data_IF_820194622097
#
_entry.id   IF_820194622097
#
_cell.length_a   1.000
_cell.length_b   1.000
_cell.length_c   1.000
_cell.angle_alpha   90.00
_cell.angle_beta   90.00
_cell.angle_gamma   90.00
#
_symmetry.space_group_name_H-M   'P 1'
#
loop_
_entity.id
_entity.type
_entity.pdbx_description
1 polymer ?
#
# COMPACT_ATOMS: atom_id res chain seq x y z
N UNK A 1 -77.37 19.58 47.51
CA UNK A 1 -76.28 18.30 48.05
C UNK A 1 -75.78 18.12 46.56
N UNK A 2 -74.53 17.84 46.11
CA UNK A 2 -73.46 17.29 45.35
C UNK A 2 -73.47 18.70 43.74
N UNK A 3 -73.18 19.20 42.67
CA UNK A 3 -71.66 19.36 42.91
C UNK A 3 -71.33 19.69 41.57
N UNK A 4 -70.52 20.59 41.57
CA UNK A 4 -69.35 20.69 40.49
C UNK A 4 -69.31 20.24 38.95
N UNK A 5 -69.80 21.22 38.73
CA UNK A 5 -69.68 21.77 36.86
C UNK A 5 -69.17 22.20 36.45
N UNK A 6 -67.57 22.98 37.30
CA UNK A 6 -66.56 24.25 36.68
C UNK A 6 -65.30 24.35 36.77
N UNK A 7 -64.79 23.30 38.05
CA UNK A 7 -63.43 23.15 38.05
C UNK A 7 -62.85 22.22 37.30
N UNK A 8 -63.70 21.55 36.53
CA UNK A 8 -62.73 20.48 35.30
C UNK A 8 -62.28 20.97 34.25
N UNK A 9 -62.98 22.47 33.74
CA UNK A 9 -62.18 23.63 32.81
C UNK A 9 -60.82 24.22 33.04
N UNK A 10 -60.58 24.70 34.32
CA UNK A 10 -59.35 25.44 35.06
C UNK A 10 -58.25 24.58 35.43
N UNK A 11 -58.13 23.21 35.44
CA UNK A 11 -56.89 22.76 35.37
C UNK A 11 -56.77 21.55 34.48
N UNK A 12 -56.98 21.41 33.34
CA UNK A 12 -56.84 20.56 32.15
C UNK A 12 -55.59 21.61 31.91
N UNK A 13 -55.21 22.63 32.24
CA UNK A 13 -54.55 23.46 31.48
C UNK A 13 -53.47 24.40 32.06
N UNK A 14 -52.82 23.46 33.05
CA UNK A 14 -51.47 23.77 33.57
C UNK A 14 -50.86 21.92 33.73
N UNK A 15 -50.13 22.39 32.58
CA UNK A 15 -48.66 21.29 32.50
C UNK A 15 -48.55 19.99 31.83
N UNK A 16 -49.05 19.37 30.69
CA UNK A 16 -48.53 19.07 30.22
C UNK A 16 -47.00 18.91 29.66
N UNK A 17 -46.69 18.45 30.06
CA UNK A 17 -44.83 18.08 30.17
C UNK A 17 -45.21 17.09 28.59
N UNK A 18 -44.93 18.21 27.79
CA UNK A 18 -44.19 17.83 26.47
C UNK A 18 -42.81 17.34 26.63
N UNK A 19 -42.79 15.67 26.78
CA UNK A 19 -42.23 14.91 26.97
C UNK A 19 -41.32 14.97 25.44
N UNK A 20 -40.12 15.59 25.56
CA UNK A 20 -38.91 15.81 24.56
C UNK A 20 -38.73 14.36 24.40
N UNK A 21 -39.44 13.41 23.54
CA UNK A 21 -38.86 11.89 23.04
C UNK A 21 -37.22 12.42 22.82
N UNK A 22 -36.25 12.33 23.38
CA UNK A 22 -34.83 12.30 23.39
C UNK A 22 -34.95 10.83 22.87
N UNK A 23 -34.73 10.92 21.25
CA UNK A 23 -35.00 9.66 21.13
C UNK A 23 -33.24 9.15 21.43
N UNK A 24 -33.29 8.48 22.23
CA UNK A 24 -32.37 7.92 22.93
C UNK A 24 -30.98 7.26 22.08
N UNK A 25 -30.30 7.60 20.74
CA UNK A 25 -29.40 7.40 19.85
C UNK A 25 -28.63 6.41 20.76
N UNK A 26 -29.30 5.35 20.02
CA UNK A 26 -28.76 3.76 20.24
C UNK A 26 -27.51 3.65 18.94
N UNK A 27 -26.55 4.02 18.91
CA UNK A 27 -25.25 4.23 18.72
C UNK A 27 -25.03 3.06 18.13
N UNK A 28 -25.39 2.35 17.14
CA UNK A 28 -24.75 0.91 17.01
C UNK A 28 -23.38 0.51 16.97
N UNK A 29 -22.69 -0.22 17.37
CA UNK A 29 -21.28 -0.18 17.64
C UNK A 29 -20.33 -0.01 16.42
N UNK A 30 -20.64 -0.54 15.48
CA UNK A 30 -20.68 -0.73 13.42
C UNK A 30 -20.13 0.76 13.40
N UNK A 31 -21.16 1.90 13.98
CA UNK A 31 -21.43 3.16 13.66
C UNK A 31 -20.16 3.90 14.64
N UNK A 32 -20.01 3.45 15.63
CA UNK A 32 -18.98 3.97 16.83
C UNK A 32 -17.49 3.70 15.72
N UNK A 33 -17.52 2.38 15.35
CA UNK A 33 -16.00 2.12 14.92
C UNK A 33 -15.62 2.63 13.67
N UNK A 34 -16.72 3.23 12.72
CA UNK A 34 -16.43 4.04 11.74
C UNK A 34 -16.03 4.98 11.75
N UNK A 35 -16.97 5.53 12.89
CA UNK A 35 -16.28 7.27 13.69
C UNK A 35 -15.08 6.94 14.46
N UNK A 36 -14.62 5.93 14.77
CA UNK A 36 -13.17 5.63 15.37
C UNK A 36 -12.13 5.41 14.46
N UNK A 37 -12.59 5.03 13.22
CA UNK A 37 -11.35 4.31 11.86
C UNK A 37 -11.43 5.89 11.15
N UNK A 38 -12.64 6.49 10.66
CA UNK A 38 -12.53 7.78 10.29
C UNK A 38 -11.57 8.91 10.62
N UNK A 39 -12.07 9.84 12.52
CA UNK A 39 -11.14 10.15 12.92
C UNK A 39 -9.19 9.63 13.23
N UNK A 40 -9.35 8.57 13.15
CA UNK A 40 -8.14 8.11 13.55
C UNK A 40 -7.27 8.40 11.87
N UNK A 41 -7.61 8.05 10.80
CA UNK A 41 -7.62 7.92 9.78
C UNK A 41 -6.77 9.41 9.09
N UNK A 42 -7.65 10.69 9.53
CA UNK A 42 -8.11 11.90 8.41
C UNK A 42 -6.95 12.40 9.90
N UNK A 43 -6.74 12.05 11.55
CA UNK A 43 -5.53 12.53 12.20
C UNK A 43 -3.83 11.94 11.81
N UNK A 44 -4.38 10.88 11.20
CA UNK A 44 -2.53 10.44 10.50
C UNK A 44 -2.33 11.02 9.15
N UNK A 45 -3.73 11.56 8.38
CA UNK A 45 -3.56 12.19 7.12
C UNK A 45 -3.28 13.53 7.42
N UNK A 46 -4.08 14.61 8.64
CA UNK A 46 -3.71 15.35 9.04
C UNK A 46 -2.02 16.05 9.22
N UNK A 47 -1.32 15.15 10.00
CA UNK A 47 -0.11 14.89 10.51
C UNK A 47 0.70 14.50 9.44
N UNK A 48 0.74 13.67 8.62
CA UNK A 48 1.36 13.47 7.31
C UNK A 48 1.45 14.55 6.54
N UNK A 49 0.10 15.38 6.28
CA UNK A 49 -0.05 16.73 5.30
C UNK A 49 0.69 17.70 5.57
N UNK A 50 1.17 18.62 7.22
CA UNK A 50 1.26 19.37 7.86
C UNK A 50 2.59 19.51 8.26
N UNK A 51 2.96 18.12 9.04
CA UNK A 51 4.39 17.94 9.66
C UNK A 51 5.26 17.83 9.15
N UNK A 52 6.46 18.35 9.14
CA UNK A 52 7.97 18.01 8.50
C UNK A 52 8.48 16.66 9.00
N UNK A 53 8.87 15.38 8.14
CA UNK A 53 9.14 14.61 8.91
C UNK A 53 10.82 14.96 9.39
N UNK A 54 11.33 14.45 10.60
CA UNK A 54 12.42 14.63 11.32
C UNK A 54 13.07 13.67 11.10
N UNK A 55 13.01 12.60 10.45
CA UNK A 55 13.64 11.22 10.38
C UNK A 55 15.08 11.49 9.57
N UNK A 56 16.02 10.83 9.94
CA UNK A 56 17.47 10.69 9.43
C UNK A 56 17.45 9.81 8.20
N UNK A 57 16.49 8.76 7.87
CA UNK A 57 16.77 8.21 6.43
C UNK A 57 15.60 9.47 5.25
N UNK A 58 14.58 10.03 6.15
CA UNK A 58 13.98 10.83 5.19
C UNK A 58 14.94 12.27 4.85
N UNK A 59 15.46 13.00 5.68
CA UNK A 59 16.93 13.72 5.41
C UNK A 59 17.99 13.11 4.56
N UNK A 60 18.18 11.69 5.16
CA UNK A 60 19.67 11.62 4.85
C UNK A 60 19.52 10.53 3.12
N UNK A 61 18.27 10.16 3.09
CA UNK A 61 18.00 9.58 1.28
C UNK A 61 16.96 10.04 0.34
N UNK A 62 15.58 9.46 1.29
CA UNK A 62 14.51 9.54 0.86
C UNK A 62 14.01 11.03 0.04
N UNK A 63 13.96 12.11 0.78
CA UNK A 63 13.91 13.49 0.50
C UNK A 63 14.83 14.31 -0.56
N UNK A 64 16.17 13.85 -0.51
CA UNK A 64 16.69 14.12 -1.09
C UNK A 64 16.95 13.32 -2.71
N UNK A 65 16.52 12.05 -2.86
CA UNK A 65 16.31 11.42 -4.01
C UNK A 65 15.39 11.61 -4.95
N UNK A 66 13.97 11.78 -3.80
CA UNK A 66 12.73 12.39 -4.35
C UNK A 66 13.23 14.22 -5.24
N UNK A 67 14.09 14.91 -4.29
CA UNK A 67 14.01 16.00 -4.81
C UNK A 67 14.68 16.15 -6.54
N UNK A 68 15.49 15.21 -6.68
CA UNK A 68 16.97 14.71 -7.58
C UNK A 68 15.76 14.56 -8.91
N UNK A 69 15.01 13.28 -8.67
CA UNK A 69 14.73 12.43 -9.81
C UNK A 69 13.51 13.37 -10.24
N UNK A 70 12.55 14.44 -9.68
CA UNK A 70 11.79 15.91 -10.19
C UNK A 70 12.47 17.11 -10.24
N UNK A 71 13.77 17.23 -10.19
CA UNK A 71 14.66 18.22 -10.56
C UNK A 71 14.11 19.74 -9.82
N UNK A 72 13.76 19.34 -8.08
CA UNK A 72 13.71 20.31 -7.56
C UNK A 72 14.68 20.90 -6.54
N UNK A 73 15.87 20.24 -6.75
CA UNK A 73 17.41 20.32 -6.39
C UNK A 73 18.07 20.03 -7.47
N UNK A 74 18.95 20.76 -8.05
CA UNK A 74 20.00 20.75 -9.33
C UNK A 74 20.71 19.75 -8.79
N UNK A 75 21.16 18.63 -9.20
CA UNK A 75 22.33 17.80 -9.58
C UNK A 75 23.80 17.61 -8.45
N UNK A 76 24.09 18.81 -8.71
CA UNK A 76 25.35 19.14 -8.37
C UNK A 76 24.87 19.64 -6.56
N UNK A 77 23.87 19.75 -6.59
CA UNK A 77 23.83 19.88 -4.70
C UNK A 77 23.53 18.10 -4.06
N UNK A 78 23.91 17.47 -5.25
CA UNK A 78 23.49 16.02 -4.46
C UNK A 78 25.04 15.29 -4.16
N UNK A 79 25.57 15.94 -2.96
CA UNK A 79 26.95 15.54 -2.71
C UNK A 79 27.13 13.88 -2.46
N UNK A 80 27.92 13.42 -2.29
CA UNK A 80 28.12 11.83 -1.71
C UNK A 80 26.71 10.70 -1.56
N UNK A 81 25.95 10.66 -2.94
CA UNK A 81 24.85 9.75 -2.53
C UNK A 81 24.52 9.30 -3.78
N UNK A 82 25.70 9.93 -5.06
CA UNK A 82 25.18 9.45 -6.51
C UNK A 82 25.51 7.87 -6.73
N UNK A 83 26.49 7.06 -6.17
CA UNK A 83 25.81 5.37 -5.99
C UNK A 83 25.02 5.05 -5.66
N UNK A 84 24.51 6.07 -4.22
CA UNK A 84 22.93 5.17 -3.39
C UNK A 84 22.04 5.37 -4.57
N UNK A 85 21.90 6.24 -4.96
CA UNK A 85 20.78 7.19 -6.14
C UNK A 85 20.74 5.81 -7.38
N UNK A 86 22.21 5.62 -7.67
CA UNK A 86 21.99 5.14 -9.15
C UNK A 86 21.49 3.60 -9.03
N UNK A 87 21.91 3.07 -7.97
CA UNK A 87 21.72 1.69 -7.70
C UNK A 87 20.44 1.28 -6.71
N UNK A 88 19.76 2.34 -6.07
CA UNK A 88 18.43 1.99 -5.25
C UNK A 88 17.72 1.92 -6.33
N UNK A 89 16.15 0.85 -6.46
CA UNK A 89 14.72 1.08 -6.38
C UNK A 89 14.60 2.19 -6.46
N UNK A 90 14.22 3.25 -6.43
CA UNK A 90 13.45 4.40 -6.27
C UNK A 90 12.04 4.82 -6.75
N UNK A 91 11.28 3.86 -6.41
CA UNK A 91 9.67 3.90 -6.94
C UNK A 91 9.02 4.39 -6.10
N UNK A 92 9.13 4.04 -4.35
CA UNK A 92 8.81 5.27 -3.35
C UNK A 92 9.23 6.87 -3.56
N UNK A 93 10.37 6.86 -3.46
CA UNK A 93 10.82 8.63 -4.14
C UNK A 93 10.22 9.16 -5.31
N UNK A 94 10.27 8.30 -5.98
CA UNK A 94 9.74 8.63 -7.34
C UNK A 94 8.39 9.45 -7.14
N UNK A 95 7.64 8.82 -6.45
CA UNK A 95 5.75 8.94 -5.80
C UNK A 95 6.33 10.27 -4.71
N UNK A 96 7.00 10.68 -4.02
CA UNK A 96 6.92 11.33 -2.79
C UNK A 96 7.90 12.59 -3.45
N UNK A 97 8.50 12.61 -4.46
CA UNK A 97 8.94 13.63 -5.15
C UNK A 97 7.60 14.50 -6.20
N UNK A 98 7.17 13.62 -6.76
CA UNK A 98 5.51 13.67 -7.30
C UNK A 98 4.60 14.83 -6.68
N UNK A 99 4.40 14.01 -5.75
CA UNK A 99 3.61 14.71 -4.38
C UNK A 99 4.28 15.99 -4.17
N UNK A 100 5.34 16.47 -3.99
CA UNK A 100 6.16 17.12 -3.35
C UNK A 100 5.97 18.39 -4.78
N UNK A 101 6.19 18.01 -5.77
CA UNK A 101 6.30 19.07 -7.30
C UNK A 101 5.33 19.52 -7.59
N UNK A 102 4.04 18.85 -7.37
CA UNK A 102 2.90 19.21 -7.48
C UNK A 102 2.22 20.53 -6.19
N UNK A 103 2.82 19.89 -5.13
CA UNK A 103 1.80 20.86 -4.09
C UNK A 103 2.87 21.97 -3.35
N UNK A 104 4.01 22.16 -3.95
CA UNK A 104 5.32 22.48 -3.74
C UNK A 104 5.30 22.85 -2.32
N UNK A 105 5.17 21.30 -1.38
CA UNK A 105 5.33 21.52 -0.07
C UNK A 105 6.29 20.18 0.51
N UNK A 106 7.27 20.09 0.22
CA UNK A 106 8.43 18.94 0.92
C UNK A 106 7.31 18.02 1.93
N UNK A 107 6.47 18.54 2.99
CA UNK A 107 5.51 17.38 3.48
C UNK A 107 4.78 16.42 3.01
N UNK A 108 4.48 16.77 1.79
CA UNK A 108 3.31 16.02 1.23
C UNK A 108 4.24 14.61 0.59
N UNK A 109 5.75 14.82 0.40
CA UNK A 109 6.84 13.36 0.14
C UNK A 109 5.75 12.42 1.98
N UNK A 110 6.08 12.72 2.41
CA UNK A 110 4.88 11.59 3.30
C UNK A 110 3.49 10.83 3.14
N UNK A 111 2.57 11.73 2.40
CA UNK A 111 1.39 11.25 1.94
C UNK A 111 1.94 9.78 0.98
N UNK A 112 2.93 9.81 0.57
CA UNK A 112 3.01 8.21 -0.02
C UNK A 112 2.34 7.14 0.94
N UNK A 113 3.02 7.03 2.04
CA UNK A 113 2.85 5.96 2.82
C UNK A 113 1.37 6.14 3.16
N UNK A 114 0.81 7.38 3.48
CA UNK A 114 -0.64 7.24 3.82
C UNK A 114 -1.54 6.82 2.53
N UNK A 115 -1.02 6.65 2.03
CA UNK A 115 -1.43 7.10 0.10
C UNK A 115 -1.66 4.98 -0.05
N UNK A 116 -0.68 4.70 0.26
CA UNK A 116 -0.91 3.13 0.03
C UNK A 116 -1.68 2.42 1.22
N UNK A 117 -0.82 2.63 2.58
CA UNK A 117 -2.41 2.32 3.40
C UNK A 117 -3.46 2.63 2.84
N UNK A 118 -3.85 3.35 1.89
CA UNK A 118 -5.55 3.83 1.81
C UNK A 118 -6.14 2.81 0.38
N UNK A 119 -4.64 2.11 -0.29
CA UNK A 119 -4.77 1.53 -1.45
C UNK A 119 -4.87 0.04 -0.73
N UNK A 120 -4.22 -0.25 0.48
CA UNK A 120 -4.17 -1.64 0.92
C UNK A 120 -5.59 -1.88 1.59
N UNK A 121 -6.46 -1.05 2.44
CA UNK A 121 -7.65 -0.77 2.84
C UNK A 121 -8.67 -1.53 1.75
N UNK A 122 -7.87 -0.16 0.99
CA UNK A 122 -9.35 -0.52 -0.26
C UNK A 122 -9.30 -2.18 -0.76
N UNK A 123 -7.88 -2.47 -1.47
CA UNK A 123 -7.92 -3.78 -1.79
C UNK A 123 -8.49 -4.67 -0.63
N UNK A 124 -8.21 -4.73 0.50
CA UNK A 124 -8.63 -6.02 1.77
C UNK A 124 -10.36 -5.99 1.10
N UNK A 125 -10.74 -5.09 1.23
CA UNK A 125 -12.41 -4.42 1.16
C UNK A 125 -12.57 -5.23 -0.21
N UNK A 126 -12.43 -5.08 -1.14
CA UNK A 126 -12.73 -5.54 -2.73
C UNK A 126 -12.59 -7.06 -2.81
N UNK A 127 -10.90 -7.29 -2.54
CA UNK A 127 -10.53 -8.46 -3.08
C UNK A 127 -10.92 -9.63 -1.84
N UNK A 128 -11.18 -9.49 -0.68
CA UNK A 128 -11.22 -10.14 0.87
C UNK A 128 -12.62 -9.59 1.47
N UNK A 129 -13.71 -9.06 1.20
CA UNK A 129 -14.75 -8.43 1.80
C UNK A 129 -14.44 -8.18 3.43
N UNK A 130 -13.46 -7.41 3.53
CA UNK A 130 -13.15 -7.01 4.65
C UNK A 130 -13.27 -5.85 5.15
N UNK A 131 -14.48 -5.39 6.42
CA UNK A 131 -14.96 -4.29 6.78
C UNK A 131 -13.26 -3.04 6.98
N UNK A 132 -14.09 -1.90 6.44
CA UNK A 132 -12.74 -1.62 6.45
C UNK A 132 -12.13 -0.31 7.31
N UNK A 133 -13.21 -0.27 8.56
CA UNK A 133 -12.86 0.14 10.19
C UNK A 133 -11.94 -0.64 10.60
N UNK A 134 -12.83 -2.08 10.81
CA UNK A 134 -11.77 -3.03 11.16
C UNK A 134 -10.21 -3.17 10.47
N UNK A 135 -9.92 -3.10 9.08
CA UNK A 135 -8.75 -3.08 8.94
C UNK A 135 -7.98 -1.71 9.19
N UNK A 136 -8.32 -0.77 9.06
CA UNK A 136 -8.11 0.40 9.69
C UNK A 136 -7.33 0.58 11.09
N UNK A 137 -8.43 0.05 12.00
CA UNK A 137 -8.41 -0.12 13.54
C UNK A 137 -7.30 -0.72 13.75
N UNK A 138 -7.03 -2.14 13.04
CA UNK A 138 -6.32 -3.18 13.28
C UNK A 138 -4.54 -2.57 12.57
N UNK A 139 -4.22 -2.12 11.66
CA UNK A 139 -3.53 -1.51 11.22
C UNK A 139 -2.90 -0.59 12.15
N UNK A 140 -3.66 0.24 12.26
CA UNK A 140 -3.20 1.49 12.91
C UNK A 140 -3.02 1.26 13.99
N UNK A 141 -3.08 0.11 14.47
CA UNK A 141 -2.85 -0.30 16.09
C UNK A 141 -2.02 -0.25 16.25
N UNK A 142 -1.07 -0.70 15.26
CA UNK A 142 0.34 -1.14 15.04
C UNK A 142 1.29 0.34 14.74
N UNK A 143 2.26 0.56 15.80
CA UNK A 143 2.84 1.80 15.84
C UNK A 143 3.75 1.72 14.86
N UNK A 144 4.59 0.95 14.46
CA UNK A 144 5.30 1.24 13.16
C UNK A 144 4.65 1.83 11.94
N UNK A 145 3.39 0.82 12.06
CA UNK A 145 2.44 1.32 10.31
C UNK A 145 1.83 3.23 10.68
N UNK A 146 2.04 3.47 11.91
CA UNK A 146 1.05 5.13 12.21
C UNK A 146 2.65 5.58 11.62
N UNK A 147 3.84 5.11 12.36
CA UNK A 147 4.69 6.36 11.65
C UNK A 147 5.27 6.21 10.39
N UNK A 148 5.50 4.89 9.67
CA UNK A 148 5.39 4.92 8.41
C UNK A 148 4.41 5.59 7.64
N UNK A 149 3.00 5.61 7.84
CA UNK A 149 1.94 6.25 7.42
C UNK A 149 2.08 7.89 7.34
N UNK A 150 2.71 8.32 8.65
CA UNK A 150 2.34 9.58 8.49
C UNK A 150 3.98 10.43 8.31
N UNK A 151 5.22 9.72 7.73
CA UNK A 151 6.48 9.98 7.67
C UNK A 151 6.73 9.62 5.97
N UNK A 152 8.28 10.24 5.72
CA UNK A 152 8.93 10.43 3.99
C UNK A 152 9.68 8.83 4.17
N UNK A 153 9.06 7.49 4.80
CA UNK A 153 9.79 6.23 4.42
C UNK A 153 9.12 5.84 3.55
N UNK A 154 10.08 4.95 2.84
CA UNK A 154 9.47 3.87 1.48
C UNK A 154 8.98 2.95 2.08
N UNK A 155 9.36 2.07 3.61
CA UNK A 155 8.98 1.20 4.29
C UNK A 155 7.32 0.52 3.74
N UNK A 156 6.75 1.50 4.05
CA UNK A 156 5.58 1.00 4.44
C UNK A 156 4.74 0.93 2.64
N UNK A 157 4.68 1.71 1.56
CA UNK A 157 4.55 1.44 0.60
C UNK A 157 5.17 0.11 0.11
N UNK A 158 6.31 0.15 0.04
CA UNK A 158 7.02 -1.58 -0.15
C UNK A 158 6.83 -2.73 0.16
N UNK A 159 6.40 -3.10 1.38
CA UNK A 159 5.99 -4.04 2.57
C UNK A 159 4.16 -3.82 1.73
N UNK A 160 3.30 -3.07 1.75
CA UNK A 160 2.12 -3.10 1.52
C UNK A 160 1.91 -4.03 -0.10
N UNK A 161 2.23 -3.17 -1.18
CA UNK A 161 2.84 -4.12 -2.43
C UNK A 161 3.04 -5.41 -2.02
N UNK A 162 4.38 -5.87 -1.25
CA UNK A 162 4.24 -7.31 -0.95
C UNK A 162 3.28 -8.20 -0.22
N UNK A 163 3.40 -7.35 0.93
CA UNK A 163 1.69 -8.43 1.39
C UNK A 163 0.32 -8.33 0.18
N UNK A 164 0.02 -7.10 -0.63
CA UNK A 164 -1.09 -7.65 -1.45
C UNK A 164 -0.37 -8.78 -2.49
N UNK A 165 0.94 -8.79 -2.75
CA UNK A 165 1.16 -10.02 -3.63
C UNK A 165 1.33 -11.44 -2.67
N UNK A 166 1.50 -11.60 -1.66
CA UNK A 166 1.23 -12.55 -0.51
C UNK A 166 -0.27 -13.13 -0.42
N UNK A 167 -0.90 -11.71 -0.12
CA UNK A 167 -2.72 -12.26 -0.32
C UNK A 167 -3.11 -12.40 -1.53
N UNK A 168 -2.78 -12.40 -2.39
CA UNK A 168 -2.63 -12.91 -4.12
C UNK A 168 -2.72 -14.29 -3.80
N UNK A 169 -1.21 -14.54 -3.48
CA UNK A 169 -0.74 -15.88 -3.46
C UNK A 169 -2.05 -17.14 -2.56
N UNK A 170 -1.96 -16.58 -1.75
CA UNK A 170 -3.42 -17.11 -0.59
C UNK A 170 -4.18 -17.67 -1.27
N UNK A 171 -5.17 -16.09 -1.65
CA UNK A 171 -6.34 -16.56 -2.84
C UNK A 171 -5.91 -17.74 -3.87
N UNK A 172 -5.30 -17.59 -4.53
CA UNK A 172 -4.69 -18.38 -5.16
C UNK A 172 -5.07 -19.93 -5.09
N UNK A 173 -4.73 -20.10 -3.77
CA UNK A 173 -4.04 -21.55 -3.24
C UNK A 173 -5.51 -21.79 -2.56
N UNK A 174 -6.25 -21.05 -2.25
CA UNK A 174 -7.93 -21.00 -1.66
C UNK A 174 -8.41 -21.37 -2.77
N UNK A 175 -8.23 -20.98 -4.05
CA UNK A 175 -9.83 -21.04 -5.00
C UNK A 175 -8.72 -22.41 -5.94
N UNK A 176 -9.59 -23.32 -6.63
CA UNK A 176 -8.90 -24.23 -7.26
C UNK A 176 -8.85 -23.92 -9.05
N UNK A 177 -9.45 -22.43 -8.84
CA UNK A 177 -9.64 -21.70 -10.52
C UNK A 177 -8.45 -20.76 -10.81
N UNK A 178 -7.99 -20.89 -12.11
CA UNK A 178 -7.23 -20.57 -12.49
C UNK A 178 -6.91 -18.94 -12.60
N UNK A 179 -6.48 -17.44 -12.14
CA UNK A 179 -6.30 -16.73 -11.71
C UNK A 179 -6.58 -15.43 -12.73
N UNK A 180 -7.65 -14.70 -12.69
CA UNK A 180 -8.25 -13.91 -13.72
C UNK A 180 -7.73 -12.82 -13.88
N UNK A 181 -7.43 -11.95 -15.38
CA UNK A 181 -6.35 -11.52 -15.50
C UNK A 181 -6.21 -10.53 -14.87
N UNK A 182 -7.39 -9.68 -14.30
CA UNK A 182 -7.10 -8.82 -12.79
C UNK A 182 -6.47 -9.21 -12.03
N UNK A 183 -6.32 -10.46 -11.43
CA UNK A 183 -5.65 -10.60 -10.33
C UNK A 183 -4.32 -10.69 -10.68
N UNK A 184 -4.38 -11.03 -11.68
CA UNK A 184 -2.61 -10.81 -12.90
C UNK A 184 -1.67 -9.59 -12.41
N UNK A 185 -3.14 -8.94 -12.65
CA UNK A 185 -2.35 -7.33 -12.95
C UNK A 185 -2.28 -7.01 -11.57
N UNK A 186 -3.15 -7.07 -10.38
CA UNK A 186 -2.57 -7.03 -9.40
C UNK A 186 -1.11 -7.31 -8.88
N UNK A 187 -0.99 -9.12 -9.30
CA UNK A 187 0.12 -9.49 -8.46
C UNK A 187 1.26 -9.17 -9.16
N UNK A 188 1.39 -8.74 -10.57
CA UNK A 188 2.72 -7.80 -11.54
C UNK A 188 2.44 -6.62 -10.67
N UNK A 189 1.32 -5.52 -10.79
CA UNK A 189 2.01 -4.45 -9.81
C UNK A 189 2.56 -4.15 -8.51
N UNK A 190 1.64 -5.16 -7.69
CA UNK A 190 1.92 -5.56 -6.39
C UNK A 190 4.07 -5.93 -6.31
N UNK A 191 4.01 -7.53 -7.37
CA UNK A 191 5.70 -7.40 -7.44
C UNK A 191 6.27 -5.91 -7.85
N UNK A 192 5.96 -5.29 -9.35
CA UNK A 192 6.75 -4.20 -9.74
C UNK A 192 7.10 -3.40 -8.45
N UNK A 193 5.41 -2.60 -7.48
CA UNK A 193 5.20 -1.86 -6.39
C UNK A 193 6.86 -1.93 -5.40
N UNK A 194 6.72 -3.44 -5.31
CA UNK A 194 7.61 -3.78 -3.85
C UNK A 194 9.37 -4.06 -4.48
N UNK A 195 9.14 -4.95 -5.36
CA UNK A 195 10.68 -5.12 -5.70
C UNK A 195 11.43 -3.54 -6.29
N UNK A 196 10.35 -2.68 -6.78
CA UNK A 196 11.04 -1.15 -7.35
C UNK A 196 10.69 0.21 -5.99
N UNK A 197 10.37 -0.07 -4.97
CA UNK A 197 10.82 0.21 -3.83
C UNK A 197 11.44 0.03 -2.66
N UNK A 198 11.96 -1.17 -2.66
CA UNK A 198 13.12 -1.80 -2.10
C UNK A 198 13.59 -2.66 -2.07
N UNK A 199 15.24 -2.69 -2.11
CA UNK A 199 16.36 -4.01 -2.59
C UNK A 199 15.89 -4.93 -1.62
N UNK A 200 15.78 -5.34 -0.52
CA UNK A 200 15.73 -6.17 0.38
C UNK A 200 14.42 -6.73 0.32
N UNK A 201 13.33 -6.32 -0.39
CA UNK A 201 12.66 -7.21 -0.78
C UNK A 201 12.16 -7.73 -2.12
N UNK A 202 13.07 -7.75 -3.13
CA UNK A 202 13.53 -8.29 -3.97
C UNK A 202 13.59 -9.40 -3.66
N UNK A 203 14.31 -10.18 -2.87
CA UNK A 203 14.11 -11.90 -2.75
C UNK A 203 12.73 -12.71 -2.48
N UNK A 204 12.28 -11.73 -1.27
CA UNK A 204 10.68 -12.19 -1.48
C UNK A 204 9.90 -12.26 -2.28
N UNK A 205 9.69 -10.89 -2.97
CA UNK A 205 9.01 -10.80 -3.96
C UNK A 205 9.02 -11.83 -5.28
N UNK A 206 10.72 -12.22 -5.06
CA UNK A 206 10.88 -13.58 -6.22
C UNK A 206 10.38 -14.80 -5.83
N UNK A 207 10.76 -15.04 -4.65
CA UNK A 207 9.82 -16.33 -3.83
C UNK A 207 8.68 -16.66 -4.13
N UNK A 208 7.71 -15.61 -3.50
CA UNK A 208 6.36 -15.26 -3.82
C UNK A 208 6.00 -15.37 -5.19
N UNK A 209 6.62 -14.70 -6.17
CA UNK A 209 6.39 -15.02 -7.37
C UNK A 209 6.88 -16.61 -8.06
N UNK A 210 7.99 -17.83 -7.75
CA UNK A 210 7.88 -18.63 -7.71
C UNK A 210 6.46 -19.39 -7.62
N UNK A 211 6.12 -19.46 -6.46
CA UNK A 211 4.65 -20.03 -5.61
C UNK A 211 3.78 -20.11 -6.42
N UNK A 212 3.13 -18.52 -6.82
CA UNK A 212 2.57 -18.49 -7.91
C UNK A 212 2.59 -19.38 -8.89
N UNK A 213 3.85 -19.25 -9.83
CA UNK A 213 4.04 -19.74 -11.27
C UNK A 213 3.29 -21.68 -10.58
N UNK A 214 4.44 -21.97 -9.90
CA UNK A 214 4.15 -23.15 -10.00
C UNK A 214 2.98 -23.79 -9.32
N UNK A 215 2.10 -22.72 -8.79
CA UNK A 215 0.38 -23.17 -8.68
C UNK A 215 -0.35 -23.12 -9.80
N UNK A 216 -0.31 -22.09 -10.73
CA UNK A 216 -0.85 -21.74 -12.14
C UNK A 216 -0.52 -22.96 -12.68
N UNK A 217 0.65 -23.46 -12.74
CA UNK A 217 0.90 -24.42 -13.64
C UNK A 217 0.69 -25.68 -13.04
N UNK A 218 0.16 -25.84 -12.06
CA UNK A 218 -0.23 -27.15 -11.47
C UNK A 218 -2.07 -27.05 -11.64
N UNK A 219 -2.62 -25.93 -11.56
CA UNK A 219 -3.80 -25.68 -11.74
C UNK A 219 -3.94 -25.46 -13.59
N UNK A 220 -3.12 -25.47 -14.37
CA UNK A 220 -3.21 -25.60 -15.98
C UNK A 220 -2.70 -27.07 -16.28
N UNK A 221 -1.99 -28.17 -15.79
CA UNK A 221 -1.73 -28.97 -15.96
C UNK A 221 -3.02 -30.26 -14.90
N UNK A 222 -3.61 -29.74 -14.14
CA UNK A 222 -4.16 -30.48 -13.48
C UNK A 222 -6.13 -30.19 -14.52
N UNK A 223 -6.37 -28.79 -14.83
CA UNK A 223 -7.38 -28.82 -15.80
C UNK A 223 -6.97 -29.17 -17.62
N UNK A 224 -6.08 -29.59 -17.78
CA UNK A 224 -5.70 -29.63 -19.37
C UNK A 224 -5.93 -30.90 -19.52
N UNK A 225 -6.74 -31.51 -20.47
CA UNK A 225 -7.57 -32.54 -20.94
C UNK A 225 -6.34 -33.08 -21.46
N UNK A 226 -5.57 -32.27 -22.61
CA UNK A 226 -4.46 -32.73 -23.30
C UNK A 226 -3.17 -32.36 -23.10
N UNK A 227 -1.95 -32.50 -23.26
CA UNK A 227 -1.02 -32.21 -23.10
C UNK A 227 -0.50 -31.07 -24.19
N UNK A 228 -1.12 -31.61 -25.67
CA UNK A 228 -0.88 -30.14 -26.45
C UNK A 228 -1.25 -28.85 -26.33
N UNK A 229 -2.62 -29.19 -25.51
CA UNK A 229 -3.39 -27.54 -25.40
C UNK A 229 -2.12 -26.69 -23.63
N UNK A 230 -1.76 -27.99 -22.94
CA UNK A 230 -0.39 -27.15 -21.75
C UNK A 230 0.82 -26.39 -22.51
N UNK A 231 1.05 -27.19 -23.89
CA UNK A 231 2.17 -26.37 -24.62
C UNK A 231 1.44 -25.16 -25.23
N UNK A 232 0.60 -25.43 -25.79
CA UNK A 232 0.39 -24.23 -26.70
C UNK A 232 -0.31 -22.68 -25.70
N UNK A 233 -1.05 -23.05 -24.85
CA UNK A 233 -0.60 -22.49 -23.13
C UNK A 233 0.55 -21.70 -22.76
N UNK A 234 1.49 -22.13 -22.72
CA UNK A 234 3.13 -22.31 -22.02
C UNK A 234 3.36 -21.18 -23.23
N UNK A 235 3.69 -21.55 -24.18
CA UNK A 235 4.10 -21.31 -25.82
C UNK A 235 3.39 -19.41 -25.45
N UNK A 236 2.19 -19.03 -25.04
CA UNK A 236 2.05 -17.60 -24.91
C UNK A 236 2.28 -17.31 -23.43
N UNK A 237 2.26 -17.80 -22.25
CA UNK A 237 2.38 -17.34 -21.53
C UNK A 237 3.65 -16.51 -20.76
N UNK A 238 4.46 -17.97 -21.19
CA UNK A 238 6.18 -17.68 -21.02
C UNK A 238 6.59 -16.16 -21.51
N UNK A 239 6.52 -15.77 -22.96
CA UNK A 239 6.91 -14.08 -23.06
C UNK A 239 6.14 -13.08 -22.32
N UNK A 240 4.45 -13.17 -22.04
CA UNK A 240 4.30 -12.14 -21.10
C UNK A 240 4.92 -12.37 -19.77
N UNK A 241 5.08 -13.34 -19.35
CA UNK A 241 5.64 -13.62 -17.85
C UNK A 241 7.11 -13.27 -17.69
N UNK A 242 8.11 -13.96 -18.61
CA UNK A 242 9.38 -12.95 -18.95
C UNK A 242 9.32 -11.61 -18.99
N UNK A 243 8.46 -11.02 -20.20
CA UNK A 243 8.45 -9.60 -19.95
C UNK A 243 7.86 -8.62 -18.60
N UNK A 244 7.19 -9.87 -17.74
CA UNK A 244 6.57 -9.39 -16.62
C UNK A 244 7.78 -9.34 -15.42
N UNK A 245 8.26 -9.90 -15.37
CA UNK A 245 9.12 -10.67 -14.43
C UNK A 245 10.60 -9.58 -14.53
N UNK A 246 11.03 -9.13 -16.30
CA UNK A 246 12.01 -8.18 -16.24
C UNK A 246 11.68 -6.71 -16.17
N UNK A 247 10.32 -6.49 -16.00
CA UNK A 247 10.29 -5.31 -15.67
C UNK A 247 9.71 -5.35 -13.57
N UNK A 248 9.18 -6.11 -13.44
CA UNK A 248 9.10 -6.07 -11.70
C UNK A 248 10.78 -6.07 -11.51
N UNK A 249 11.73 -6.98 -11.89
CA UNK A 249 13.00 -6.94 -11.46
C UNK A 249 13.73 -6.36 -12.05
N UNK A 250 12.96 -4.77 -12.58
CA UNK A 250 13.65 -3.65 -13.46
C UNK A 250 15.39 -2.96 -12.80
N UNK A 251 15.14 -2.71 -11.54
CA UNK A 251 16.01 -2.05 -11.02
C UNK A 251 17.58 -3.31 -11.04
N UNK A 252 17.40 -4.68 -10.21
CA UNK A 252 18.50 -5.64 -9.80
C UNK A 252 18.78 -5.81 -11.66
N UNK A 253 18.10 -6.14 -12.59
CA UNK A 253 18.65 -6.14 -13.80
C UNK A 253 19.03 -4.64 -14.19
N UNK A 254 18.84 -3.71 -14.13
CA UNK A 254 19.59 -3.09 -14.37
C UNK A 254 21.09 -3.01 -13.70
N UNK A 255 20.73 -3.31 -12.33
CA UNK A 255 22.15 -3.17 -11.68
C UNK A 255 22.83 -4.20 -12.37
N UNK A 256 22.45 -5.49 -12.31
CA UNK A 256 23.49 -6.55 -13.39
C UNK A 256 24.12 -6.03 -14.18
N UNK A 257 23.42 -5.32 -15.16
CA UNK A 257 23.92 -5.19 -16.52
C UNK A 257 25.16 -3.75 -16.90
N UNK A 258 24.82 -2.95 -15.93
CA UNK A 258 25.65 -1.68 -15.42
C UNK A 258 26.70 -1.94 -14.50
N UNK A 259 26.54 -2.50 -13.52
CA UNK A 259 27.64 -2.99 -12.59
C UNK A 259 28.23 -4.63 -11.65
N UNK A 260 27.52 -5.18 -12.49
CA UNK A 260 28.12 -6.72 -12.31
C UNK A 260 27.27 -6.48 -10.81
N UNK A 261 26.31 -6.16 -10.13
CA UNK A 261 25.96 -6.51 -9.01
C UNK A 261 24.28 -5.98 -8.94
N UNK A 262 23.43 -6.81 -8.38
CA UNK A 262 21.91 -6.48 -8.43
C UNK A 262 21.51 -5.63 -7.56
N UNK A 263 22.37 -5.12 -6.61
CA UNK A 263 21.93 -4.67 -4.86
C UNK A 263 23.32 -3.25 -5.02
N UNK A 264 24.14 -3.50 -5.34
CA UNK A 264 24.66 -2.30 -5.68
C UNK A 264 25.60 -1.61 -6.71
N UNK A 265 25.67 -0.46 -7.27
CA UNK A 265 26.41 -0.32 -7.94
C UNK A 265 27.59 0.19 -7.78
N UNK A 266 28.43 -0.55 -7.64
CA UNK A 266 30.19 -0.69 -6.91
C UNK A 266 30.29 -1.87 -7.49
N UNK A 267 31.20 -1.58 -8.65
CA UNK A 267 31.77 -2.02 -9.61
C UNK A 267 32.96 -3.26 -8.85
N UNK A 268 32.73 -4.95 -8.68
CA UNK A 268 33.99 -5.66 -8.20
C UNK A 268 35.03 -5.44 -8.67
N UNK A 269 35.91 -4.23 -8.69
CA UNK A 269 36.81 -4.99 -9.81
C UNK A 269 38.01 -5.94 -8.41
N UNK A 270 37.59 -7.15 -8.79
CA UNK A 270 38.67 -7.79 -8.01
C UNK A 270 40.28 -7.28 -8.54
N UNK A 271 41.05 -6.79 -7.41
CA UNK A 271 42.18 -6.25 -7.60
C UNK A 271 43.01 -7.48 -7.66
N UNK A 272 43.52 -8.24 -8.79
CA UNK A 272 43.96 -8.87 -9.24
C UNK A 272 45.91 -8.23 -9.17
N UNK A 273 46.31 -8.35 -7.75
CA UNK A 273 47.60 -7.69 -7.33
C UNK A 273 48.25 -8.94 -7.82
N UNK A 274 49.08 -8.39 -9.02
CA UNK A 274 50.29 -9.25 -10.05
C UNK A 274 51.54 -8.98 -8.92
#
# INVERSE_FOLDING_TARGET
MENCSLSRIFLEMIIEPKTLKLKKLQLNLETILKVIAAIITFSVFLRGAIDVDYGYDSWGYHLPFAARIWNIIPAEQFINMEARFDGFPLLGEFFQGFLWWITRRVQSANLVGFLSLVIYVYFLKRHFQIAYYLSIIALLAVPSIQIHASNSYVDLIANIFLAMMILMAYKLYEQQELPSIRDLIIIFLAGFGSSNSKPQLEPLVFAVLVFITLRILWLEWHNSVNRQQLVKWLYKAVPIALLASLLIFATPVRNIIAYGNPFYPVKIELLVRY
#
